data_IF_641635216501
#
_entry.id   IF_641635216501
#
_cell.length_a   1.000
_cell.length_b   1.000
_cell.length_c   1.000
_cell.angle_alpha   90.00
_cell.angle_beta   90.00
_cell.angle_gamma   90.00
#
_symmetry.space_group_name_H-M   'P 1'
#
loop_
_entity.id
_entity.type
_entity.pdbx_description
1 polymer ?
#
# COMPACT_ATOMS: atom_id res chain seq x y z
N UNK A 1 12.89 -29.16 21.52
CA UNK A 1 11.72 -27.92 22.24
C UNK A 1 11.91 -26.90 21.44
N UNK A 2 11.34 -26.51 20.23
CA UNK A 2 11.95 -25.17 19.15
C UNK A 2 11.40 -24.18 19.99
N UNK A 3 12.25 -22.95 19.33
CA UNK A 3 11.07 -21.77 19.74
C UNK A 3 10.14 -21.56 18.94
N UNK A 4 9.54 -20.44 18.60
CA UNK A 4 8.33 -20.13 17.70
C UNK A 4 8.01 -18.50 17.93
N UNK A 5 7.74 -17.66 16.87
CA UNK A 5 7.68 -16.62 16.33
C UNK A 5 5.95 -16.36 16.60
N UNK A 6 5.56 -15.63 17.32
CA UNK A 6 4.23 -15.55 17.88
C UNK A 6 3.16 -14.04 17.22
N UNK A 7 2.52 -13.81 17.10
CA UNK A 7 1.60 -12.60 16.57
C UNK A 7 2.23 -11.33 16.67
N UNK A 8 3.16 -10.72 17.75
CA UNK A 8 3.99 -9.38 18.09
C UNK A 8 5.18 -9.53 16.78
N UNK A 9 5.22 -10.52 16.47
CA UNK A 9 5.87 -10.29 14.50
C UNK A 9 5.37 -10.10 13.41
N UNK A 10 4.08 -9.97 13.41
CA UNK A 10 3.64 -9.96 12.50
C UNK A 10 3.09 -8.08 12.28
N UNK A 11 3.61 -7.70 10.98
CA UNK A 11 3.93 -6.32 10.41
C UNK A 11 5.20 -5.84 11.63
N UNK A 12 5.55 -5.97 11.83
CA UNK A 12 7.03 -5.78 12.22
C UNK A 12 8.08 -6.23 11.86
N UNK A 13 8.29 -7.62 11.76
CA UNK A 13 9.31 -8.17 10.63
C UNK A 13 11.27 -7.68 10.55
N UNK A 14 11.07 -7.75 11.90
CA UNK A 14 12.85 -7.47 12.43
C UNK A 14 13.51 -8.45 12.29
N UNK A 15 14.47 -8.29 11.75
CA UNK A 15 15.42 -9.14 11.57
C UNK A 15 16.27 -9.26 12.27
N UNK A 16 16.65 -8.90 13.46
CA UNK A 16 17.83 -8.89 14.60
C UNK A 16 17.60 -10.42 15.33
N UNK A 17 16.84 -11.15 15.08
CA UNK A 17 16.66 -12.42 15.63
C UNK A 17 17.32 -13.26 14.82
N UNK A 18 17.52 -12.88 13.17
CA UNK A 18 17.69 -13.97 12.62
C UNK A 18 19.59 -13.53 12.33
N UNK A 19 20.29 -12.80 12.94
CA UNK A 19 21.87 -12.82 12.91
C UNK A 19 22.29 -13.20 13.84
N UNK A 20 21.84 -13.94 15.19
CA UNK A 20 21.62 -14.52 16.41
C UNK A 20 21.68 -15.94 16.01
N UNK A 21 20.96 -16.35 14.88
CA UNK A 21 20.85 -18.25 14.75
C UNK A 21 21.64 -18.78 14.59
N UNK A 22 22.44 -19.63 15.29
CA UNK A 22 23.56 -20.44 15.01
C UNK A 22 23.22 -21.26 14.00
N UNK A 23 22.07 -21.54 13.37
CA UNK A 23 21.55 -22.95 12.60
C UNK A 23 20.71 -22.30 11.47
N UNK A 24 21.45 -20.91 11.62
CA UNK A 24 19.94 -20.05 10.03
C UNK A 24 18.56 -20.79 10.28
N UNK A 25 17.83 -21.04 11.25
CA UNK A 25 16.60 -21.56 11.24
C UNK A 25 15.45 -20.55 11.11
N UNK A 26 15.82 -19.23 10.62
CA UNK A 26 14.65 -18.06 10.85
C UNK A 26 14.68 -17.58 9.39
N UNK A 27 13.05 -17.67 8.86
CA UNK A 27 13.08 -17.85 7.11
C UNK A 27 11.75 -16.85 7.34
N UNK A 28 11.52 -16.53 6.07
CA UNK A 28 10.08 -15.29 5.78
C UNK A 28 10.15 -15.55 4.14
N UNK A 29 8.76 -15.55 3.29
CA UNK A 29 8.76 -15.47 1.77
C UNK A 29 8.22 -14.59 1.53
N UNK A 30 8.18 -14.01 0.34
CA UNK A 30 7.57 -12.73 -0.39
C UNK A 30 5.96 -13.43 -0.10
N UNK A 31 4.90 -11.90 0.59
CA UNK A 31 3.61 -12.32 1.30
C UNK A 31 3.54 -12.60 2.39
N UNK A 32 4.23 -13.16 3.03
CA UNK A 32 3.96 -13.26 4.61
C UNK A 32 4.22 -12.07 5.16
N UNK A 33 3.57 -12.03 6.37
CA UNK A 33 3.68 -10.73 7.30
C UNK A 33 4.33 -11.26 8.44
N UNK A 34 5.17 -11.71 8.57
CA UNK A 34 5.77 -11.77 9.92
C UNK A 34 7.24 -13.34 9.37
N UNK A 35 7.95 -13.19 10.16
CA UNK A 35 9.13 -14.26 10.54
C UNK A 35 8.86 -15.67 10.98
N UNK A 36 9.38 -17.02 10.66
CA UNK A 36 9.03 -17.66 10.83
C UNK A 36 10.42 -18.74 11.33
N UNK A 37 10.27 -19.79 12.27
CA UNK A 37 10.99 -20.06 12.78
C UNK A 37 11.12 -22.08 12.12
N UNK A 38 11.90 -22.71 11.84
CA UNK A 38 12.09 -24.07 11.45
C UNK A 38 11.89 -24.90 12.57
N UNK A 39 10.77 -25.33 13.53
CA UNK A 39 10.98 -25.95 14.87
C UNK A 39 12.08 -27.31 14.22
N UNK A 40 12.11 -27.73 12.93
CA UNK A 40 13.10 -29.55 12.99
C UNK A 40 14.12 -28.94 12.97
N UNK A 41 14.66 -27.45 12.89
CA UNK A 41 16.33 -27.16 12.50
C UNK A 41 16.30 -26.07 13.58
N UNK A 42 15.72 -25.95 14.33
CA UNK A 42 15.75 -24.81 16.12
C UNK A 42 16.61 -26.18 16.98
N UNK A 43 17.89 -25.84 17.33
CA UNK A 43 18.28 -26.23 18.50
C UNK A 43 18.68 -25.79 20.04
N UNK A 44 17.05 -25.06 20.18
CA UNK A 44 17.01 -25.01 21.39
C UNK A 44 17.89 -24.14 22.06
N UNK A 45 18.62 -23.07 21.34
CA UNK A 45 19.61 -22.42 22.01
C UNK A 45 19.71 -21.09 22.81
N UNK A 46 18.32 -20.89 22.44
CA UNK A 46 17.92 -19.01 23.39
C UNK A 46 18.54 -18.09 22.62
N UNK A 47 19.09 -17.92 21.63
CA UNK A 47 19.99 -16.87 21.36
C UNK A 47 18.95 -15.43 20.74
N UNK A 48 17.52 -16.14 19.90
CA UNK A 48 16.91 -15.20 19.14
C UNK A 48 15.81 -14.65 19.87
N UNK A 49 15.22 -15.34 21.22
CA UNK A 49 14.14 -14.89 22.29
C UNK A 49 14.90 -13.25 23.25
N UNK A 50 16.22 -13.00 23.60
CA UNK A 50 16.14 -11.42 23.93
C UNK A 50 16.84 -10.53 22.92
N UNK A 51 17.08 -11.38 21.96
CA UNK A 51 17.28 -10.34 20.52
C UNK A 51 16.12 -9.82 19.84
N UNK A 52 14.89 -10.36 19.82
CA UNK A 52 13.63 -9.66 19.56
C UNK A 52 13.23 -8.48 20.49
N UNK A 53 12.97 -7.19 19.21
CA UNK A 53 12.77 -5.80 20.26
C UNK A 53 11.10 -5.86 20.46
N UNK A 54 10.42 -6.77 20.27
CA UNK A 54 8.74 -6.82 20.50
C UNK A 54 8.38 -8.44 21.37
N UNK A 55 9.88 -8.63 21.88
CA UNK A 55 9.41 -10.13 22.73
C UNK A 55 8.15 -11.06 21.56
N UNK A 56 8.18 -11.21 20.88
CA UNK A 56 7.70 -12.36 19.81
C UNK A 56 7.66 -13.75 19.86
N UNK A 57 9.18 -13.74 20.58
CA UNK A 57 9.83 -15.41 20.01
C UNK A 57 9.60 -15.84 21.79
N UNK A 58 9.19 -17.22 21.81
CA UNK A 58 8.89 -17.81 23.22
C UNK A 58 9.30 -19.52 22.74
N UNK A 59 9.41 -20.12 24.04
CA UNK A 59 9.84 -21.85 23.67
C UNK A 59 8.73 -22.62 23.40
N UNK A 60 8.56 -22.74 22.73
CA UNK A 60 6.89 -23.90 22.69
C UNK A 60 5.92 -24.36 23.59
N UNK A 61 6.72 -24.61 25.15
CA UNK A 61 6.19 -24.91 26.49
C UNK A 61 5.51 -24.06 27.06
N UNK A 62 6.11 -22.74 26.88
CA UNK A 62 6.16 -21.05 26.91
C UNK A 62 5.39 -20.09 26.56
N UNK A 63 4.71 -20.62 25.10
CA UNK A 63 3.86 -19.70 24.39
C UNK A 63 2.75 -19.86 25.10
N UNK A 64 2.04 -18.79 25.44
CA UNK A 64 0.72 -18.23 25.62
C UNK A 64 -0.60 -19.04 25.22
N UNK A 65 -1.14 -19.48 25.73
CA UNK A 65 -2.79 -20.30 25.53
C UNK A 65 -3.42 -19.35 24.02
N UNK A 66 -3.62 -18.15 23.94
CA UNK A 66 -4.08 -17.64 22.89
C UNK A 66 -3.29 -17.49 21.51
N UNK A 67 -1.73 -17.56 21.61
CA UNK A 67 -0.80 -18.08 20.34
C UNK A 67 -0.42 -19.71 20.37
N UNK A 68 -1.01 -20.09 20.68
CA UNK A 68 -0.81 -21.62 20.39
C UNK A 68 -1.01 -22.01 19.02
N UNK A 69 -1.66 -21.46 18.36
CA UNK A 69 -1.84 -21.66 17.34
C UNK A 69 -0.77 -21.30 16.01
N UNK A 70 0.15 -20.48 16.38
CA UNK A 70 1.54 -20.55 16.11
C UNK A 70 2.64 -21.22 16.14
N UNK A 71 2.18 -22.09 16.85
CA UNK A 71 3.63 -23.39 16.81
C UNK A 71 3.25 -24.11 15.20
N UNK A 72 1.76 -24.43 15.56
CA UNK A 72 1.63 -25.02 13.86
C UNK A 72 1.38 -24.03 12.51
N UNK A 73 1.65 -22.65 12.52
CA UNK A 73 1.76 -21.91 11.32
C UNK A 73 3.47 -22.10 11.35
N UNK A 74 4.27 -22.17 12.34
CA UNK A 74 5.96 -21.89 12.02
C UNK A 74 6.34 -23.39 11.28
N UNK A 75 5.46 -24.25 11.58
CA UNK A 75 6.17 -25.52 11.48
C UNK A 75 5.05 -25.81 10.03
N UNK A 76 4.12 -25.62 9.27
CA UNK A 76 3.02 -25.51 7.98
C UNK A 76 4.17 -24.14 6.77
N UNK A 77 4.63 -23.55 6.96
CA UNK A 77 5.60 -22.78 6.74
C UNK A 77 6.81 -23.39 5.76
N UNK A 78 7.44 -24.60 6.55
CA UNK A 78 8.06 -25.45 5.69
C UNK A 78 7.90 -26.73 5.63
N UNK A 79 6.88 -27.27 5.69
CA UNK A 79 6.29 -28.39 5.40
C UNK A 79 5.26 -28.08 3.61
N UNK A 80 5.13 -26.93 3.67
CA UNK A 80 4.69 -26.41 1.99
C UNK A 80 5.79 -26.21 0.93
N UNK A 81 7.18 -26.22 1.05
CA UNK A 81 8.67 -25.89 1.10
C UNK A 81 9.60 -26.47 0.89
N UNK A 82 9.08 -27.97 0.76
CA UNK A 82 9.99 -28.63 0.79
C UNK A 82 11.22 -28.87 -0.60
N UNK A 83 12.38 -28.41 0.08
CA UNK A 83 13.78 -28.97 -0.25
C UNK A 83 13.80 -30.04 -1.45
N UNK A 84 15.05 -29.22 -2.38
CA UNK A 84 15.58 -30.30 -3.34
C UNK A 84 16.52 -31.41 -2.74
N UNK A 85 15.95 -32.90 -2.63
CA UNK A 85 16.63 -33.73 -2.15
C UNK A 85 18.55 -33.75 -2.86
N UNK A 86 19.50 -33.22 -2.03
CA UNK A 86 20.66 -33.70 -2.51
C UNK A 86 21.14 -35.42 -2.46
N UNK A 87 20.42 -35.84 -3.93
CA UNK A 87 21.51 -36.98 -4.14
C UNK A 87 22.13 -36.53 -5.40
N UNK A 88 23.37 -36.88 -5.83
CA UNK A 88 24.14 -37.98 -5.27
C UNK A 88 25.58 -37.80 -5.41
N UNK A 89 26.83 -38.89 -4.92
CA UNK A 89 27.93 -39.25 -5.81
C UNK A 89 27.64 -40.54 -5.92
N UNK A 90 26.61 -41.23 -7.11
CA UNK A 90 27.47 -42.27 -7.62
C UNK A 90 27.12 -43.67 -7.67
N UNK A 91 26.24 -44.32 -7.87
CA UNK A 91 26.38 -45.34 -9.32
C UNK A 91 24.79 -46.19 -9.22
N UNK A 92 24.55 -46.02 -10.39
CA UNK A 92 23.44 -47.50 -10.93
C UNK A 92 22.46 -46.63 -11.67
N UNK A 93 22.47 -47.04 -13.03
CA UNK A 93 21.29 -46.86 -14.19
C UNK A 93 20.73 -46.16 -14.03
N UNK A 94 20.77 -45.47 -15.02
CA UNK A 94 19.56 -45.54 -16.75
C UNK A 94 18.54 -45.12 -15.96
N UNK A 95 18.01 -43.52 -17.30
CA UNK A 95 16.73 -43.84 -17.92
C UNK A 95 15.85 -42.27 -17.84
N UNK A 96 16.89 -41.26 -18.46
CA UNK A 96 15.46 -40.58 -19.19
C UNK A 96 14.98 -38.88 -18.59
N UNK A 97 15.27 -37.81 -19.17
CA UNK A 97 14.91 -36.71 -18.84
C UNK A 97 13.21 -36.85 -18.17
N UNK A 98 12.74 -36.40 -16.97
CA UNK A 98 11.63 -35.45 -16.90
C UNK A 98 11.69 -34.12 -16.70
N UNK A 99 11.15 -33.18 -17.43
CA UNK A 99 11.12 -31.51 -17.38
C UNK A 99 9.97 -31.49 -16.28
N UNK A 100 9.96 -31.26 -15.07
CA UNK A 100 8.83 -30.80 -14.18
C UNK A 100 8.36 -29.51 -14.25
N UNK A 101 7.42 -28.81 -14.95
CA UNK A 101 6.76 -27.82 -15.06
C UNK A 101 7.13 -27.23 -14.04
N UNK A 102 7.94 -25.81 -13.89
CA UNK A 102 7.40 -24.48 -13.09
C UNK A 102 5.87 -24.22 -13.69
N UNK A 103 4.87 -24.78 -12.80
CA UNK A 103 3.46 -23.94 -13.24
C UNK A 103 3.37 -23.04 -11.50
N UNK A 104 3.80 -21.78 -12.01
CA UNK A 104 3.21 -20.95 -10.95
C UNK A 104 1.86 -20.58 -10.86
N UNK A 105 1.45 -20.23 -9.87
CA UNK A 105 -0.24 -20.17 -9.79
C UNK A 105 -0.71 -18.50 -10.22
N UNK A 106 -1.64 -18.67 -11.27
CA UNK A 106 -1.89 -17.56 -11.91
C UNK A 106 -2.69 -16.12 -11.03
N UNK A 107 -1.95 -14.97 -11.75
CA UNK A 107 -2.32 -13.50 -11.14
C UNK A 107 -3.64 -13.29 -10.68
N UNK A 108 -4.63 -14.36 -10.51
CA UNK A 108 -5.93 -13.60 -10.45
C UNK A 108 -6.37 -13.79 -8.83
N UNK A 109 -5.28 -14.10 -8.01
CA UNK A 109 -5.77 -14.00 -6.30
C UNK A 109 -5.27 -13.17 -5.05
N UNK A 110 -4.42 -12.17 -5.51
CA UNK A 110 -4.03 -11.27 -4.44
C UNK A 110 -4.27 -9.64 -5.64
N UNK A 111 -5.02 -9.11 -6.21
CA UNK A 111 -5.77 -7.78 -6.20
C UNK A 111 -5.81 -7.08 -4.80
N UNK A 112 -4.99 -6.43 -3.99
CA UNK A 112 -5.06 -5.29 -3.15
C UNK A 112 -5.57 -4.08 -3.95
N UNK A 113 -7.43 -3.86 -3.76
CA UNK A 113 -7.47 -2.62 -4.32
C UNK A 113 -6.60 -1.58 -4.11
N UNK A 114 -6.10 -0.76 -4.44
CA UNK A 114 -5.82 0.54 -3.99
C UNK A 114 -7.03 1.19 -3.47
N UNK A 115 -6.74 1.78 -2.30
CA UNK A 115 -7.74 2.70 -1.50
C UNK A 115 -8.16 4.13 -2.69
N UNK A 116 -8.92 3.74 -3.39
CA UNK A 116 -9.66 4.95 -4.49
C UNK A 116 -9.18 6.42 -3.31
N UNK A 117 -8.20 7.43 -4.54
CA UNK A 117 -7.91 8.58 -3.69
C UNK A 117 -9.16 9.18 -3.65
N UNK A 118 -9.49 9.49 -2.71
CA UNK A 118 -11.45 10.15 -1.96
C UNK A 118 -11.11 11.55 -2.26
N UNK A 119 -10.40 12.14 -2.30
CA UNK A 119 -10.08 13.84 -2.38
C UNK A 119 -11.33 14.73 -3.13
N UNK A 120 -11.42 15.62 -2.41
CA UNK A 120 -12.87 16.54 -2.81
C UNK A 120 -12.48 16.99 -4.05
N UNK A 121 -13.19 17.36 -5.13
CA UNK A 121 -12.59 17.95 -5.91
C UNK A 121 -12.75 20.15 -5.77
N UNK A 122 -11.69 20.24 -6.14
CA UNK A 122 -11.17 21.55 -6.24
C UNK A 122 -12.49 22.44 -5.34
N UNK A 123 -13.86 22.75 -6.32
CA UNK A 123 -14.87 23.65 -5.83
C UNK A 123 -15.31 23.30 -4.05
N UNK A 124 -15.25 21.34 -4.22
CA UNK A 124 -15.91 21.02 -2.94
C UNK A 124 -14.93 21.64 -1.48
N UNK A 125 -13.34 21.80 -1.71
CA UNK A 125 -12.47 22.24 -0.56
C UNK A 125 -12.98 23.06 -0.30
N UNK A 126 -13.17 24.11 -1.03
CA UNK A 126 -13.38 25.76 -0.76
C UNK A 126 -14.50 25.62 0.12
N UNK A 127 -15.41 25.11 -0.46
CA UNK A 127 -16.91 25.11 0.21
C UNK A 127 -16.82 24.32 1.66
N UNK A 128 -15.90 23.50 1.68
CA UNK A 128 -16.29 22.36 2.82
C UNK A 128 -15.28 23.65 4.18
N UNK A 129 -14.25 24.15 3.72
CA UNK A 129 -13.61 25.20 4.55
C UNK A 129 -14.12 25.75 5.04
N UNK A 130 -15.51 26.48 4.13
CA UNK A 130 -16.05 27.30 4.47
C UNK A 130 -16.86 27.08 5.70
N UNK A 131 -17.63 25.73 5.43
CA UNK A 131 -18.73 25.22 6.54
C UNK A 131 -18.49 24.58 7.31
N UNK A 132 -17.00 24.44 7.97
CA UNK A 132 -16.32 23.89 8.98
C UNK A 132 -17.20 24.17 10.25
N UNK A 133 -17.91 25.79 10.73
CA UNK A 133 -18.20 25.63 11.62
C UNK A 133 -19.60 25.04 11.70
N UNK A 134 -20.27 24.82 10.68
CA UNK A 134 -21.53 24.39 10.54
C UNK A 134 -21.14 22.80 10.80
N UNK A 135 -20.24 21.94 10.16
CA UNK A 135 -20.01 20.87 9.97
C UNK A 135 -19.53 20.10 11.24
N UNK A 136 -19.03 20.95 12.29
CA UNK A 136 -18.52 20.69 13.26
C UNK A 136 -19.84 20.16 14.24
N UNK A 137 -21.04 20.45 13.90
CA UNK A 137 -21.89 20.21 14.47
C UNK A 137 -22.53 18.92 14.44
N UNK A 138 -21.98 18.40 13.37
CA UNK A 138 -22.53 16.78 12.97
C UNK A 138 -21.69 15.80 13.89
N UNK A 139 -22.53 14.42 13.57
CA UNK A 139 -21.94 13.10 14.58
C UNK A 139 -20.28 12.73 13.86
N UNK A 140 -19.79 12.00 14.84
CA UNK A 140 -18.50 11.55 14.47
C UNK A 140 -18.29 10.87 13.02
N UNK A 141 -19.12 10.44 12.98
CA UNK A 141 -19.46 9.34 12.08
C UNK A 141 -19.58 9.81 10.78
N UNK A 142 -19.95 10.91 10.66
CA UNK A 142 -19.94 12.16 9.08
C UNK A 142 -18.79 12.82 8.87
N UNK A 143 -17.83 13.17 10.18
CA UNK A 143 -16.84 14.02 10.17
C UNK A 143 -15.59 13.46 9.83
N UNK A 144 -15.74 12.41 10.42
CA UNK A 144 -14.83 11.00 9.76
C UNK A 144 -15.10 10.44 7.93
N UNK A 145 -16.02 10.87 7.60
CA UNK A 145 -16.41 10.16 6.32
C UNK A 145 -15.98 11.84 5.18
N UNK A 146 -16.07 12.84 6.03
CA UNK A 146 -16.10 13.84 5.17
C UNK A 146 -13.79 14.18 5.51
N UNK A 147 -13.72 13.20 6.58
CA UNK A 147 -12.46 13.88 6.93
C UNK A 147 -11.05 13.21 5.96
N UNK A 148 -12.17 11.69 5.58
CA UNK A 148 -11.41 10.93 4.54
C UNK A 148 -10.98 10.91 3.02
N UNK A 149 -12.58 12.13 2.52
CA UNK A 149 -12.84 12.52 1.87
C UNK A 149 -12.06 13.76 1.62
N UNK A 150 -11.77 14.56 2.42
CA UNK A 150 -10.73 15.98 2.42
C UNK A 150 -9.34 15.04 1.68
N UNK A 151 -9.08 14.37 2.32
CA UNK A 151 -7.52 13.57 2.41
C UNK A 151 -6.59 14.80 2.43
N UNK A 152 -6.53 15.71 3.36
CA UNK A 152 -5.88 16.35 3.93
C UNK A 152 -6.57 17.36 5.02
N UNK A 153 -5.44 17.58 6.21
CA UNK A 153 -6.58 18.18 7.11
C UNK A 153 -6.06 19.50 7.17
N UNK A 154 -5.55 20.42 6.12
CA UNK A 154 -6.10 21.69 5.77
C UNK A 154 -7.30 22.13 5.02
N UNK A 155 -7.85 21.16 4.41
CA UNK A 155 -9.47 21.49 3.91
C UNK A 155 -10.52 21.03 5.08
N UNK A 156 -10.18 19.94 5.69
CA UNK A 156 -11.53 19.72 7.02
C UNK A 156 -10.51 18.53 7.68
N UNK A 157 -10.66 19.00 9.19
CA UNK A 157 -10.29 18.45 10.08
C UNK A 157 -11.49 17.97 11.25
N UNK A 158 -11.78 17.46 12.03
CA UNK A 158 -12.67 16.64 12.82
C UNK A 158 -12.65 17.84 14.20
N UNK A 159 -11.33 17.49 14.65
CA UNK A 159 -10.95 18.20 15.74
C UNK A 159 -11.42 20.08 15.26
N UNK A 160 -10.58 20.40 14.60
CA UNK A 160 -10.92 21.88 13.98
C UNK A 160 -12.37 22.54 14.16
N UNK A 161 -13.20 21.53 12.96
CA UNK A 161 -14.49 21.94 12.84
C UNK A 161 -15.40 21.66 13.82
N UNK A 162 -15.25 21.22 14.85
CA UNK A 162 -15.66 20.48 16.13
C UNK A 162 -15.80 21.91 17.08
N UNK A 163 -13.79 22.24 17.25
CA UNK A 163 -13.82 23.16 18.05
C UNK A 163 -14.23 24.70 17.93
N UNK A 164 -14.25 24.95 16.40
CA UNK A 164 -14.86 26.40 15.76
C UNK A 164 -16.31 26.38 15.73
N UNK A 165 -16.96 25.20 15.79
CA UNK A 165 -18.69 24.70 16.28
C UNK A 165 -18.76 25.07 17.49
N UNK A 166 -17.93 24.69 18.38
CA UNK A 166 -18.35 24.65 19.78
C UNK A 166 -17.89 26.24 20.27
N UNK A 167 -16.45 26.95 19.84
CA UNK A 167 -16.93 28.59 19.60
C UNK A 167 -18.11 28.98 19.38
N UNK A 168 -18.40 28.92 18.23
CA UNK A 168 -19.64 29.78 18.03
C UNK A 168 -21.11 29.17 18.83
N UNK A 169 -21.25 27.84 19.24
CA UNK A 169 -22.27 27.66 20.52
C UNK A 169 -22.01 28.65 21.76
N UNK A 170 -20.79 28.62 22.30
CA UNK A 170 -20.82 29.79 23.34
C UNK A 170 -21.57 31.42 22.98
N UNK A 171 -21.82 31.75 21.99
CA UNK A 171 -22.75 33.01 21.23
C UNK A 171 -23.78 32.54 21.18
N UNK A 172 -23.76 31.59 20.44
CA UNK A 172 -25.56 30.86 20.09
C UNK A 172 -26.96 30.68 21.15
N UNK A 173 -26.02 29.91 21.90
CA UNK A 173 -26.80 29.16 22.92
C UNK A 173 -27.34 30.21 23.83
N UNK A 174 -26.60 31.47 24.88
CA UNK A 174 -26.80 32.57 25.32
C UNK A 174 -28.10 33.23 24.67
N UNK A 175 -27.68 33.69 23.32
CA UNK A 175 -28.33 34.25 22.49
C UNK A 175 -30.01 33.71 22.45
N UNK A 176 -30.16 32.29 22.20
CA UNK A 176 -31.02 31.92 21.76
C UNK A 176 -31.84 31.59 22.81
N UNK A 177 -31.10 31.41 24.51
CA UNK A 177 -31.69 31.71 25.29
C UNK A 177 -31.94 32.74 25.87
N UNK A 178 -31.43 34.06 26.12
CA UNK A 178 -31.96 35.20 26.12
C UNK A 178 -33.41 35.33 24.95
N UNK A 179 -33.53 35.18 24.27
CA UNK A 179 -35.16 35.26 23.50
C UNK A 179 -35.63 34.70 23.35
N UNK A 180 -35.49 33.71 24.20
CA UNK A 180 -36.63 32.21 24.65
C UNK A 180 -37.17 33.19 25.63
N UNK A 181 -36.48 33.35 26.64
CA UNK A 181 -36.56 34.20 28.22
C UNK A 181 -37.46 35.73 27.72
N UNK A 182 -37.34 36.55 26.40
CA UNK A 182 -38.20 37.39 26.36
C UNK A 182 -39.68 37.35 25.73
N UNK A 183 -40.11 35.91 26.13
CA UNK A 183 -41.73 35.64 25.39
C UNK A 183 -41.92 36.28 26.26
N UNK A 184 -42.65 37.70 26.20
CA UNK A 184 -43.71 38.54 26.54
C UNK A 184 -43.63 40.28 27.19
N UNK A 185 -42.26 40.35 27.51
CA UNK A 185 -41.49 41.36 28.44
C UNK A 185 -40.13 42.31 27.58
N UNK A 186 -40.67 43.78 27.17
CA UNK A 186 -39.97 44.83 26.50
C UNK A 186 -38.47 43.84 27.11
N UNK A 187 -37.56 44.31 26.25
CA UNK A 187 -36.08 43.62 26.03
C UNK A 187 -35.17 44.32 26.79
N UNK A 188 -34.39 44.17 27.91
CA UNK A 188 -33.71 44.57 28.59
C UNK A 188 -32.53 43.42 28.42
N UNK A 189 -31.35 44.15 28.52
CA UNK A 189 -30.36 42.99 28.64
C UNK A 189 -29.52 43.03 29.91
N UNK A 190 -29.76 44.51 30.77
CA UNK A 190 -29.22 44.40 31.81
C UNK A 190 -30.03 44.20 33.34
N UNK A 191 -31.42 43.54 32.52
CA UNK A 191 -31.91 42.82 33.55
C UNK A 191 -31.51 41.37 34.75
N UNK A 192 -31.83 41.35 35.80
CA UNK A 192 -31.34 39.58 36.68
C UNK A 192 -31.79 38.53 35.85
N UNK A 193 -33.28 38.66 34.97
CA UNK A 193 -33.63 37.70 34.36
C UNK A 193 -32.93 37.10 33.34
N UNK A 194 -32.43 38.24 32.19
CA UNK A 194 -31.60 38.15 31.38
C UNK A 194 -30.32 37.58 31.16
N UNK A 195 -29.66 38.22 32.17
CA UNK A 195 -27.70 37.69 32.58
C UNK A 195 -28.22 36.11 33.13
N UNK A 196 -29.50 36.07 33.60
CA UNK A 196 -29.79 34.42 34.33
C UNK A 196 -29.54 33.66 33.02
N UNK A 197 -30.49 34.12 31.89
CA UNK A 197 -30.75 33.13 30.31
C UNK A 197 -29.44 33.09 30.26
N UNK A 198 -28.53 34.29 29.74
CA UNK A 198 -27.10 34.42 29.14
C UNK A 198 -26.39 33.52 30.12
N UNK A 199 -26.40 33.43 31.23
CA UNK A 199 -25.08 32.62 31.79
C UNK A 199 -25.82 31.00 32.00
N UNK A 200 -27.21 30.74 31.92
CA UNK A 200 -27.33 29.64 31.65
C UNK A 200 -26.95 28.73 30.19
N UNK A 201 -27.08 29.93 29.06
CA UNK A 201 -26.62 29.32 27.54
C UNK A 201 -24.87 28.99 27.76
N UNK A 202 -24.29 29.79 28.48
CA UNK A 202 -22.92 29.42 28.75
C UNK A 202 -22.59 28.34 29.18
N UNK A 203 -23.33 28.00 30.66
CA UNK A 203 -23.39 26.40 30.57
C UNK A 203 -23.28 25.54 30.08
N UNK A 204 -24.58 25.76 29.05
CA UNK A 204 -24.99 24.59 28.42
C UNK A 204 -23.82 24.30 27.38
N UNK A 205 -23.24 25.28 26.69
CA UNK A 205 -22.44 25.57 25.64
C UNK A 205 -21.28 25.29 25.93
N UNK A 206 -20.45 24.67 27.29
CA UNK A 206 -19.20 24.46 27.90
C UNK A 206 -19.33 22.94 28.37
N UNK A 207 -20.74 22.82 28.98
CA UNK A 207 -20.80 21.16 28.92
C UNK A 207 -21.17 20.64 28.19
N UNK A 208 -21.64 20.77 27.21
CA UNK A 208 -21.94 20.17 25.72
C UNK A 208 -20.60 20.39 25.35
N UNK A 209 -19.41 21.07 25.13
CA UNK A 209 -18.19 21.05 24.87
C UNK A 209 -16.87 20.02 25.17
N UNK A 210 -17.47 20.04 26.21
CA UNK A 210 -16.74 19.17 27.45
C UNK A 210 -17.18 17.46 26.96
N UNK A 211 -18.49 17.40 26.78
CA UNK A 211 -19.05 16.08 26.37
C UNK A 211 -18.29 15.39 24.90
N UNK A 212 -18.25 16.81 24.30
CA UNK A 212 -18.26 16.26 22.75
C UNK A 212 -16.26 16.43 22.63
N UNK A 213 -15.67 16.80 23.38
CA UNK A 213 -14.00 16.53 23.49
C UNK A 213 -13.61 15.53 24.62
N UNK A 214 -14.34 14.65 25.12
CA UNK A 214 -14.24 13.87 26.36
C UNK A 214 -13.30 13.02 26.05
N UNK A 215 -13.34 12.25 24.80
CA UNK A 215 -12.19 11.39 24.02
C UNK A 215 -11.07 11.92 24.18
N UNK A 216 -10.69 13.39 24.18
CA UNK A 216 -9.45 13.94 24.20
C UNK A 216 -8.85 14.06 25.41
N UNK A 217 -9.69 13.99 26.27
CA UNK A 217 -8.81 14.15 27.96
C UNK A 217 -9.51 12.56 28.37
N UNK A 218 -9.31 11.49 27.34
CA UNK A 218 -8.82 10.20 27.84
C UNK A 218 -7.61 9.31 27.51
N UNK A 219 -6.45 9.65 28.16
CA UNK A 219 -5.72 9.28 27.43
C UNK A 219 -5.03 7.72 26.80
N UNK A 220 -6.47 7.04 27.07
CA UNK A 220 -6.42 5.67 26.28
C UNK A 220 -6.91 5.32 25.05
N UNK A 221 -7.68 6.46 24.29
CA UNK A 221 -7.97 6.20 23.38
C UNK A 221 -7.05 6.55 21.76
N UNK A 222 -6.69 5.70 21.04
CA UNK A 222 -5.58 6.52 20.02
C UNK A 222 -6.11 7.09 18.94
N UNK A 223 -7.56 6.89 18.55
CA UNK A 223 -7.86 7.81 17.92
C UNK A 223 -9.09 8.72 18.53
N UNK A 224 -8.82 10.08 18.85
CA UNK A 224 -10.28 10.81 19.80
C UNK A 224 -11.13 11.44 18.82
N UNK A 225 -12.66 10.45 18.83
CA UNK A 225 -13.62 11.01 18.32
C UNK A 225 -14.76 12.34 18.77
N UNK A 226 -14.67 13.01 17.86
CA UNK A 226 -15.53 13.83 18.01
C UNK A 226 -16.95 13.87 18.05
N UNK A 227 -17.61 14.03 19.42
CA UNK A 227 -19.42 14.24 18.98
C UNK A 227 -19.78 15.33 18.18
N UNK A 228 -21.33 15.10 17.76
CA UNK A 228 -21.96 15.61 17.38
C UNK A 228 -22.48 17.25 18.41
N UNK A 229 -22.71 17.92 17.89
CA UNK A 229 -23.83 19.09 18.90
C UNK A 229 -25.56 18.61 18.96
N UNK A 230 -25.76 19.18 20.16
CA UNK A 230 -27.42 18.72 20.32
C UNK A 230 -28.34 19.05 19.35
N UNK A 231 -27.90 19.88 18.75
CA UNK A 231 -28.86 20.52 17.38
C UNK A 231 -28.52 19.73 16.06
N UNK A 232 -26.55 19.34 15.87
CA UNK A 232 -26.64 18.20 15.07
C UNK A 232 -26.81 16.84 14.96
N UNK A 233 -27.67 16.46 16.11
CA UNK A 233 -27.82 14.57 15.71
C UNK A 233 -29.04 14.51 14.67
N UNK A 234 -30.20 15.58 14.75
CA UNK A 234 -31.11 14.74 14.43
C UNK A 234 -30.75 15.29 12.73
N UNK A 235 -30.19 16.31 12.01
CA UNK A 235 -29.20 15.83 10.61
C UNK A 235 -28.28 15.64 9.70
N UNK A 236 -27.68 14.80 11.14
CA UNK A 236 -26.76 13.90 11.01
C UNK A 236 -27.30 12.48 10.33
N UNK A 237 -28.38 11.95 11.04
CA UNK A 237 -28.89 10.57 10.83
C UNK A 237 -29.60 10.51 9.06
N UNK A 238 -29.42 12.03 8.17
CA UNK A 238 -29.92 12.22 7.21
C UNK A 238 -28.96 12.71 6.24
N UNK A 239 -27.82 13.26 6.94
CA UNK A 239 -26.70 13.98 5.87
C UNK A 239 -25.73 12.90 5.81
N UNK A 240 -25.35 11.65 6.28
CA UNK A 240 -24.54 10.58 6.23
C UNK A 240 -24.91 9.41 5.10
N UNK A 241 -25.83 9.16 5.12
CA UNK A 241 -26.61 7.88 3.82
C UNK A 241 -26.34 9.52 3.01
N UNK A 242 -26.73 10.11 2.83
CA UNK A 242 -27.22 10.88 1.69
C UNK A 242 -25.52 11.46 0.42
N UNK A 243 -24.50 11.32 1.71
CA UNK A 243 -23.20 12.12 1.47
C UNK A 243 -22.78 10.44 0.48
N UNK A 244 -22.52 9.49 1.56
CA UNK A 244 -22.72 8.12 0.31
C UNK A 244 -23.13 8.05 -0.82
N UNK A 245 -24.17 8.75 -1.01
CA UNK A 245 -24.57 8.65 -2.33
C UNK A 245 -24.47 9.64 -3.20
N UNK A 246 -23.60 10.57 -3.09
CA UNK A 246 -23.04 11.62 -3.38
C UNK A 246 -21.41 11.11 -3.60
N UNK A 247 -21.06 10.74 -3.25
CA UNK A 247 -19.74 10.18 -2.76
C UNK A 247 -18.78 10.33 -4.35
N UNK A 248 -19.39 9.70 -5.16
CA UNK A 248 -18.92 9.73 -6.65
C UNK A 248 -19.28 11.17 -7.70
N UNK A 249 -19.82 11.97 -6.98
CA UNK A 249 -20.28 13.26 -7.98
C UNK A 249 -19.23 14.31 -6.96
N UNK A 250 -19.16 14.23 -5.93
CA UNK A 250 -18.22 14.81 -5.14
C UNK A 250 -16.31 14.82 -4.83
N UNK A 251 -16.12 13.55 -5.24
CA UNK A 251 -14.69 13.09 -5.37
C UNK A 251 -13.85 13.58 -6.54
N UNK A 252 -12.79 13.73 -6.64
CA UNK A 252 -11.85 13.11 -8.03
C UNK A 252 -11.44 11.58 -7.85
N UNK A 253 -12.05 10.96 -9.07
CA UNK A 253 -11.94 9.85 -9.12
C UNK A 253 -10.55 9.69 -9.63
N UNK A 254 -9.48 9.00 -8.99
CA UNK A 254 -8.27 8.87 -9.70
C UNK A 254 -8.23 7.14 -9.81
N UNK A 255 -8.02 7.21 -11.14
CA UNK A 255 -8.39 5.43 -11.68
C UNK A 255 -6.72 4.84 -10.76
N UNK A 256 -7.13 3.60 -10.68
CA UNK A 256 -6.64 2.38 -10.06
C UNK A 256 -4.50 2.49 -10.60
N UNK A 257 -4.23 3.39 -9.77
CA UNK A 257 -2.92 3.20 -9.79
C UNK A 257 -2.33 0.92 -9.75
N UNK A 258 -1.42 1.09 -10.39
CA UNK A 258 -0.88 -0.69 -10.06
C UNK A 258 0.60 -0.20 -9.45
N UNK A 259 0.87 -0.15 -8.43
CA UNK A 259 2.65 -0.35 -8.13
C UNK A 259 2.65 -1.53 -7.76
N UNK A 260 3.63 -2.43 -8.40
CA UNK A 260 4.22 -4.01 -8.02
C UNK A 260 5.28 -3.56 -7.22
N UNK A 261 5.91 -2.33 -5.90
CA UNK A 261 6.51 -2.05 -5.43
C UNK A 261 5.96 -2.98 -4.12
N UNK A 262 7.06 -3.51 -3.47
CA UNK A 262 6.77 -3.24 -1.96
C UNK A 262 7.59 -2.36 -1.22
N UNK A 263 6.10 -1.50 -0.87
CA UNK A 263 6.22 -0.74 0.22
C UNK A 263 7.48 0.73 0.22
N UNK A 264 7.16 1.68 -0.31
CA UNK A 264 8.22 2.68 -0.45
C UNK A 264 8.70 2.78 1.28
N UNK A 265 10.74 2.44 1.24
CA UNK A 265 11.24 3.07 2.11
C UNK A 265 11.51 4.35 1.73
N UNK A 266 10.88 4.96 2.47
CA UNK A 266 11.75 6.61 2.40
C UNK A 266 12.93 6.79 3.35
N UNK A 267 13.87 6.19 3.01
CA UNK A 267 14.93 6.76 3.67
C UNK A 267 15.36 8.01 2.95
N UNK A 268 15.52 9.37 3.54
CA UNK A 268 16.41 10.18 3.63
C UNK A 268 17.48 9.51 4.29
N UNK A 269 19.07 9.26 3.67
CA UNK A 269 20.34 8.96 4.06
C UNK A 269 21.05 8.10 3.11
N UNK A 270 22.25 8.26 3.23
CA UNK A 270 23.39 7.36 3.20
C UNK A 270 22.93 6.55 1.75
N UNK A 271 24.29 6.36 0.70
CA UNK A 271 24.48 5.84 -0.16
C UNK A 271 25.49 4.55 0.64
N UNK A 272 25.36 3.63 -0.13
CA UNK A 272 25.89 1.98 0.32
C UNK A 272 25.96 1.00 1.52
N UNK A 273 24.41 0.29 1.10
CA UNK A 273 25.32 -1.00 1.24
C UNK A 273 23.43 -1.97 0.84
N UNK A 274 23.43 -2.80 -0.58
CA UNK A 274 22.73 -3.31 -1.21
C UNK A 274 21.40 -3.03 -0.90
N UNK A 275 21.11 -2.11 -1.72
CA UNK A 275 19.87 -1.01 -2.13
C UNK A 275 18.97 -2.01 -2.74
N UNK A 276 18.10 -2.85 -1.83
CA UNK A 276 17.07 -3.70 -1.83
C UNK A 276 16.05 -3.48 -3.56
N UNK A 277 15.72 -2.24 -3.37
CA UNK A 277 15.39 -1.64 -4.57
C UNK A 277 16.09 -1.76 -6.03
N UNK A 278 17.42 -1.76 -5.80
CA UNK A 278 17.79 -2.33 -6.90
C UNK A 278 18.35 -3.73 -7.86
N UNK A 279 18.15 -4.68 -6.35
CA UNK A 279 17.93 -6.28 -6.53
C UNK A 279 16.02 -5.74 -7.13
N UNK A 280 15.45 -5.35 -6.70
CA UNK A 280 14.01 -5.44 -7.48
C UNK A 280 14.21 -5.19 -8.59
N UNK A 281 15.11 -4.35 -9.07
CA UNK A 281 15.38 -3.95 -10.49
C UNK A 281 15.91 -5.05 -11.35
N UNK A 282 16.58 -5.77 -10.88
CA UNK A 282 17.21 -6.93 -11.72
C UNK A 282 16.37 -8.51 -11.82
N UNK A 283 14.84 -8.17 -11.11
CA UNK A 283 14.29 -8.62 -11.43
C UNK A 283 12.77 -8.20 -11.71
N UNK A 284 12.97 -7.40 -12.18
CA UNK A 284 11.64 -6.36 -12.96
C UNK A 284 10.80 -5.61 -12.30
N UNK A 285 10.84 -5.89 -11.29
CA UNK A 285 10.08 -5.85 -9.92
C UNK A 285 9.58 -4.18 -9.48
N UNK A 286 10.60 -3.03 -10.24
CA UNK A 286 10.14 -2.09 -10.06
C UNK A 286 9.97 -1.60 -11.13
N UNK A 287 8.22 -1.62 -11.54
CA UNK A 287 6.95 -1.12 -12.15
C UNK A 287 6.50 -0.41 -11.93
N UNK A 288 5.42 0.16 -12.58
CA UNK A 288 3.95 1.01 -12.80
C UNK A 288 3.12 0.75 -13.54
N UNK A 289 2.00 0.77 -13.60
CA UNK A 289 1.49 0.63 -14.40
C UNK A 289 0.35 1.94 -14.14
N UNK A 290 -0.12 2.51 -14.74
CA UNK A 290 -1.29 3.60 -14.86
C UNK A 290 -2.25 3.89 -15.63
N UNK A 291 -3.05 3.67 -15.18
CA UNK A 291 -4.69 3.25 -16.11
C UNK A 291 -5.11 4.82 -15.93
N UNK A 292 -5.21 5.36 -17.35
CA UNK A 292 -5.69 6.48 -18.01
C UNK A 292 -6.99 6.45 -19.06
N UNK A 293 -7.82 7.70 -18.82
CA UNK A 293 -9.01 7.25 -19.39
C UNK A 293 -9.35 6.70 -21.18
N UNK A 294 -8.33 7.14 -21.12
CA UNK A 294 -8.21 6.55 -23.08
C UNK A 294 -6.49 5.45 -23.47
N UNK A 295 -6.10 5.29 -22.58
CA UNK A 295 -4.56 5.00 -22.76
C UNK A 295 -3.93 4.22 -21.16
N UNK A 296 -3.29 3.33 -21.17
CA UNK A 296 -2.21 3.20 -20.27
C UNK A 296 -0.19 3.57 -20.41
N UNK A 297 -0.12 3.93 -19.36
CA UNK A 297 1.26 4.04 -19.31
C UNK A 297 1.92 3.04 -18.27
N UNK A 298 2.84 2.58 -18.69
CA UNK A 298 3.50 1.61 -18.27
C UNK A 298 5.01 1.91 -18.17
N UNK A 299 5.41 1.53 -16.94
CA UNK A 299 6.90 2.34 -16.48
C UNK A 299 7.72 1.22 -16.04
N UNK A 300 8.61 0.67 -16.66
CA UNK A 300 9.98 -0.29 -16.04
C UNK A 300 11.28 0.05 -15.68
N UNK A 301 11.94 -0.06 -14.70
CA UNK A 301 12.53 0.44 -14.32
C UNK A 301 14.12 -0.95 -14.21
N UNK A 302 14.76 -0.36 -15.05
CA UNK A 302 15.97 -1.37 -14.94
C UNK A 302 17.35 -1.18 -14.79
N UNK A 303 18.18 -2.14 -13.87
CA UNK A 303 18.88 -1.99 -13.13
C UNK A 303 20.44 -0.82 -13.33
N UNK A 304 20.57 -0.41 -12.61
CA UNK A 304 21.60 0.53 -13.20
C UNK A 304 22.77 0.46 -12.28
N UNK A 305 23.42 -0.60 -11.73
CA UNK A 305 24.48 -0.92 -10.56
C UNK A 305 24.38 -2.17 -10.54
N UNK A 306 25.65 -2.53 -10.81
CA UNK A 306 26.03 -3.90 -10.57
C UNK A 306 26.22 -4.41 -8.89
N UNK A 307 25.93 -5.59 -8.48
CA UNK A 307 25.91 -6.08 -7.62
C UNK A 307 27.30 -6.63 -6.56
N UNK A 308 27.30 -5.51 -5.59
CA UNK A 308 28.75 -5.53 -4.78
C UNK A 308 28.46 -7.10 -4.18
N UNK A 309 29.19 -8.68 -4.74
CA UNK A 309 29.35 -9.97 -4.70
C UNK A 309 30.64 -10.59 -4.81
N UNK A 310 30.95 -11.44 -4.75
CA UNK A 310 31.78 -12.16 -4.92
C UNK A 310 32.14 -12.59 -6.38
N UNK A 311 31.00 -12.80 -7.19
CA UNK A 311 30.84 -12.69 -8.35
C UNK A 311 31.36 -11.90 -9.26
N UNK A 312 31.11 -10.75 -8.87
CA UNK A 312 31.94 -9.22 -9.51
C UNK A 312 33.27 -9.02 -9.22
N UNK A 313 33.90 -9.53 -8.37
CA UNK A 313 35.07 -9.14 -7.88
C UNK A 313 36.31 -10.41 -8.22
N UNK A 314 35.54 -11.97 -8.57
CA UNK A 314 36.32 -12.60 -9.28
C UNK A 314 36.27 -12.77 -11.16
N UNK A 315 34.99 -11.75 -11.67
CA UNK A 315 34.90 -11.69 -12.54
C UNK A 315 35.68 -10.21 -13.35
N UNK A 316 36.03 -9.62 -12.38
CA UNK A 316 36.32 -7.88 -12.58
C UNK A 316 35.72 -7.07 -13.68
N UNK A 317 34.05 -7.62 -13.15
CA UNK A 317 32.88 -6.73 -13.46
C UNK A 317 33.02 -5.10 -13.44
N UNK A 318 32.40 -4.46 -14.23
CA UNK A 318 32.23 -2.88 -14.18
C UNK A 318 30.98 -2.12 -12.40
N UNK A 319 31.15 -1.20 -11.93
CA UNK A 319 30.15 -0.87 -11.26
C UNK A 319 28.60 -0.21 -12.11
N UNK A 320 29.04 -0.69 -13.40
CA UNK A 320 27.49 0.13 -13.52
C UNK A 320 26.93 -1.20 -14.58
N UNK A 321 25.35 -1.38 -14.70
CA UNK A 321 24.98 -2.76 -15.09
C UNK A 321 24.69 -2.01 -16.42
N UNK A 322 25.01 -3.29 -17.34
CA UNK A 322 24.63 -2.74 -18.84
C UNK A 322 23.48 -2.45 -19.41
N UNK A 323 23.00 -2.16 -20.90
CA UNK A 323 21.64 -2.19 -21.25
C UNK A 323 21.14 -3.84 -21.29
N UNK A 324 19.95 -3.82 -20.91
CA UNK A 324 19.48 -5.50 -21.35
C UNK A 324 18.86 -4.86 -22.52
N UNK A 325 19.00 -6.23 -23.32
CA UNK A 325 17.93 -6.12 -24.28
C UNK A 325 16.82 -6.29 -24.23
N UNK A 326 15.50 -5.83 -25.03
CA UNK A 326 14.38 -5.96 -24.90
C UNK A 326 13.13 -6.32 -25.67
N UNK A 327 12.13 -7.17 -25.59
CA UNK A 327 11.00 -7.55 -26.53
C UNK A 327 9.73 -6.98 -26.08
N UNK A 328 8.93 -6.28 -26.80
CA UNK A 328 7.55 -5.67 -26.03
C UNK A 328 6.68 -6.03 -27.58
N UNK A 329 5.45 -7.39 -26.56
CA UNK A 329 4.59 -8.05 -27.42
C UNK A 329 3.14 -7.67 -26.59
N UNK A 330 2.35 -7.41 -27.57
CA UNK A 330 0.76 -7.11 -27.25
C UNK A 330 -0.11 -8.35 -27.64
N UNK A 331 -0.35 -9.12 -27.05
CA UNK A 331 -1.40 -10.43 -27.76
C UNK A 331 -2.66 -10.00 -26.65
N UNK A 332 -3.63 -10.45 -27.53
CA UNK A 332 -4.91 -10.92 -27.12
C UNK A 332 -5.14 -12.34 -27.01
N UNK A 333 -5.55 -12.86 -26.06
CA UNK A 333 -5.64 -14.47 -25.65
C UNK A 333 -6.91 -15.09 -26.58
N UNK A 334 -6.09 -15.52 -27.57
CA UNK A 334 -7.43 -15.97 -28.74
C UNK A 334 -7.68 -17.78 -28.26
N UNK A 335 -8.85 -17.91 -28.13
CA UNK A 335 -9.10 -19.27 -27.38
C UNK A 335 -10.11 -19.50 -28.82
N UNK A 336 -9.84 -20.55 -29.49
CA UNK A 336 -10.72 -20.91 -30.68
C UNK A 336 -11.88 -21.67 -30.48
N UNK A 337 -12.97 -20.93 -30.78
CA UNK A 337 -14.52 -21.09 -30.14
C UNK A 337 -15.44 -20.17 -29.44
N UNK A 338 -14.51 -19.25 -29.08
CA UNK A 338 -14.54 -18.29 -27.93
C UNK A 338 -14.62 -16.83 -28.32
N UNK A 339 -15.73 -15.77 -28.12
CA UNK A 339 -15.50 -14.51 -27.97
C UNK A 339 -14.34 -14.09 -27.83
N UNK A 340 -13.72 -13.38 -28.62
CA UNK A 340 -12.22 -12.82 -28.18
C UNK A 340 -12.43 -11.98 -26.56
N UNK A 341 -11.23 -12.71 -25.93
CA UNK A 341 -11.11 -11.95 -24.24
C UNK A 341 -11.15 -10.16 -24.44
N UNK A 342 -12.25 -9.41 -23.33
CA UNK A 342 -12.24 -8.66 -23.09
C UNK A 342 -11.10 -7.39 -22.47
N UNK A 343 -9.87 -8.44 -22.39
CA UNK A 343 -8.51 -8.05 -22.05
C UNK A 343 -6.82 -8.55 -22.56
N UNK A 344 -6.25 -7.77 -23.10
CA UNK A 344 -5.08 -8.05 -24.00
C UNK A 344 -4.17 -8.35 -23.33
N UNK A 345 -2.95 -8.97 -23.13
CA UNK A 345 -1.92 -9.12 -22.50
C UNK A 345 -0.85 -8.58 -23.12
N UNK A 346 -0.31 -7.29 -22.25
CA UNK A 346 1.39 -6.71 -22.75
C UNK A 346 2.22 -7.24 -22.19
N UNK A 347 3.32 -8.16 -22.66
CA UNK A 347 4.78 -8.64 -22.15
C UNK A 347 5.79 -8.11 -22.60
N UNK A 348 6.36 -8.00 -21.66
CA UNK A 348 8.07 -7.23 -21.70
C UNK A 348 8.95 -7.99 -21.35
N UNK A 349 9.44 -8.52 -22.43
CA UNK A 349 10.64 -9.19 -21.85
C UNK A 349 12.27 -9.23 -22.13
N UNK A 350 12.89 -9.12 -21.01
CA UNK A 350 14.60 -8.73 -21.18
C UNK A 350 15.19 -9.95 -21.07
N UNK A 351 16.59 -9.45 -21.55
CA UNK A 351 17.87 -10.04 -21.79
C UNK A 351 18.74 -9.23 -21.15
N UNK A 352 19.84 -9.84 -20.30
CA UNK A 352 21.24 -9.58 -20.55
C UNK A 352 21.97 -10.17 -21.12
N UNK A 353 22.44 -9.75 -22.19
CA UNK A 353 23.24 -10.07 -23.41
C UNK A 353 24.69 -9.33 -23.75
N UNK A 354 25.66 -9.00 -22.57
CA UNK A 354 26.63 -8.20 -22.85
C UNK A 354 27.67 -9.27 -22.61
N UNK A 355 28.72 -9.27 -23.40
CA UNK A 355 30.11 -10.52 -23.06
C UNK A 355 30.74 -10.69 -21.91
N UNK A 356 30.44 -9.45 -21.41
CA UNK A 356 31.29 -9.41 -19.49
C UNK A 356 30.57 -9.76 -19.08
N UNK A 357 29.74 -10.34 -18.99
CA UNK A 357 28.71 -11.21 -17.97
C UNK A 357 28.37 -12.34 -18.21
N UNK A 358 28.75 -12.64 -19.25
CA UNK A 358 28.65 -14.45 -20.00
C UNK A 358 29.07 -15.10 -18.90
N UNK A 359 29.75 -14.82 -18.09
CA UNK A 359 30.11 -16.38 -16.87
C UNK A 359 29.59 -16.14 -15.49
N UNK A 360 28.67 -15.17 -15.29
CA UNK A 360 28.08 -15.06 -14.28
C UNK A 360 26.52 -14.73 -14.17
N UNK A 361 26.15 -14.35 -15.24
CA UNK A 361 24.21 -14.75 -15.60
C UNK A 361 23.49 -16.06 -15.83
N UNK A 362 22.67 -16.34 -15.14
CA UNK A 362 21.81 -17.53 -15.03
C UNK A 362 22.68 -18.42 -13.88
N UNK A 363 23.66 -18.25 -13.36
CA UNK A 363 24.75 -18.94 -13.00
C UNK A 363 24.27 -18.35 -11.11
N UNK A 364 24.31 -17.41 -10.99
CA UNK A 364 23.95 -16.80 -8.96
C UNK A 364 22.62 -15.95 -9.04
N UNK A 365 22.29 -15.72 -8.44
CA UNK A 365 21.06 -14.73 -7.93
C UNK A 365 21.04 -13.66 -8.37
N UNK A 366 22.54 -13.30 -7.61
CA UNK A 366 22.23 -11.65 -8.15
C UNK A 366 22.62 -11.52 -10.04
N UNK A 367 22.73 -12.20 -10.71
CA UNK A 367 22.65 -11.75 -11.89
C UNK A 367 22.09 -12.66 -12.71
N UNK A 368 20.58 -12.58 -13.04
CA UNK A 368 19.85 -13.30 -13.42
C UNK A 368 19.71 -12.78 -15.21
N UNK A 369 19.38 -13.67 -16.06
CA UNK A 369 19.27 -13.79 -17.57
C UNK A 369 18.52 -12.69 -18.11
N UNK A 370 17.56 -12.18 -17.34
CA UNK A 370 16.56 -11.36 -17.26
C UNK A 370 15.36 -11.45 -16.71
N UNK A 371 14.72 -10.55 -16.65
CA UNK A 371 12.89 -10.47 -16.20
C UNK A 371 11.93 -10.67 -17.68
N UNK A 372 10.92 -10.86 -17.21
CA UNK A 372 9.01 -10.85 -18.15
C UNK A 372 8.47 -10.35 -17.16
N UNK A 373 7.50 -9.23 -17.75
CA UNK A 373 6.47 -8.51 -17.01
C UNK A 373 5.26 -8.53 -18.03
N UNK A 374 4.69 -9.09 -17.30
CA UNK A 374 2.98 -9.81 -17.77
C UNK A 374 1.86 -8.80 -17.62
N UNK A 375 1.25 -7.80 -18.54
CA UNK A 375 0.55 -7.00 -17.44
C UNK A 375 -0.97 -6.97 -18.10
N UNK A 376 -2.26 -7.31 -17.61
CA UNK A 376 -3.51 -7.40 -18.45
C UNK A 376 -3.77 -5.99 -18.54
N UNK A 377 -4.48 -5.70 -19.52
CA UNK A 377 -3.99 -4.51 -20.87
C UNK A 377 -6.05 -4.29 -21.04
N UNK A 378 -6.84 -3.93 -20.21
CA UNK A 378 -8.60 -3.99 -20.39
C UNK A 378 -8.56 -3.11 -21.96
N UNK A 379 -8.93 -3.72 -22.48
CA UNK A 379 -9.55 -3.32 -24.28
C UNK A 379 -8.64 -4.18 -25.34
N UNK A 380 -8.78 -3.30 -26.23
CA UNK A 380 -8.34 -4.24 -27.77
C UNK A 380 -7.43 -3.27 -28.27
N UNK A 381 -6.22 -3.02 -27.80
CA UNK A 381 -5.01 -1.70 -28.32
C UNK A 381 -5.03 -2.50 -29.77
N UNK A 382 -4.33 -1.82 -30.93
CA UNK A 382 -3.95 -2.20 -31.90
C UNK A 382 -2.55 -1.60 -32.32
N UNK A 383 -2.19 -1.27 -31.30
CA UNK A 383 -0.43 -0.30 -31.38
C UNK A 383 -0.48 0.01 -29.72
N UNK A 384 0.77 0.08 -29.47
CA UNK A 384 1.85 1.00 -28.47
C UNK A 384 3.12 1.56 -28.69
N UNK A 385 3.40 2.64 -28.13
CA UNK A 385 4.27 3.50 -28.16
C UNK A 385 5.38 3.13 -26.92
N UNK A 386 6.95 3.16 -27.11
CA UNK A 386 7.93 2.79 -25.89
C UNK A 386 8.91 3.57 -26.18
N UNK A 387 9.32 3.95 -24.93
CA UNK A 387 10.64 5.30 -24.71
C UNK A 387 11.43 4.47 -23.87
N UNK A 388 12.73 4.35 -24.23
CA UNK A 388 13.66 3.80 -23.24
C UNK A 388 14.53 4.85 -22.53
N UNK A 389 14.75 6.09 -21.60
CA UNK A 389 15.84 6.79 -21.38
C UNK A 389 16.07 6.46 -19.39
N UNK A 390 17.38 6.82 -19.74
CA UNK A 390 17.80 6.91 -18.34
C UNK A 390 17.47 5.35 -17.14
N UNK A 391 17.59 4.12 -17.94
CA UNK A 391 17.09 2.84 -17.03
C UNK A 391 15.88 2.93 -17.03
N UNK A 392 15.05 3.45 -17.55
CA UNK A 392 13.50 3.72 -17.73
C UNK A 392 12.64 3.80 -19.06
N UNK A 393 12.23 1.99 -19.20
CA UNK A 393 11.10 2.01 -20.46
C UNK A 393 10.07 2.57 -19.63
N UNK A 394 9.39 3.15 -20.75
CA UNK A 394 7.57 4.11 -20.66
C UNK A 394 6.93 3.29 -22.13
N UNK A 395 6.10 2.69 -21.79
CA UNK A 395 5.47 2.14 -22.71
C UNK A 395 3.62 3.10 -22.74
N UNK A 396 3.13 3.25 -23.38
CA UNK A 396 2.14 4.08 -23.81
C UNK A 396 1.24 2.81 -24.67
N UNK A 397 0.17 2.65 -23.81
CA UNK A 397 -0.69 1.35 -24.62
C UNK A 397 -2.56 2.31 -24.83
N UNK A 398 -3.00 2.34 -26.29
CA UNK A 398 -4.27 2.77 -26.28
C UNK A 398 -4.85 1.89 -25.70
N UNK A 399 -6.46 2.30 -24.87
CA UNK A 399 -7.29 0.96 -24.66
C UNK A 399 -8.31 0.82 -25.83
N UNK A 400 -8.42 1.73 -27.07
CA UNK A 400 -8.91 1.81 -28.32
C UNK A 400 -8.39 2.24 -29.30
N UNK A 401 -7.99 1.31 -30.41
CA UNK A 401 -7.65 2.33 -31.63
C UNK A 401 -6.15 2.59 -31.59
N UNK A 402 -5.28 3.06 -32.28
CA UNK A 402 -3.90 3.59 -32.45
C UNK A 402 -3.76 4.49 -31.28
N UNK A 403 -2.65 4.67 -31.27
CA UNK A 403 -1.82 5.64 -30.01
C UNK A 403 -1.73 7.52 -30.78
N UNK A 404 -1.64 7.20 -32.38
CA UNK A 404 -1.32 8.04 -33.36
C UNK A 404 -2.88 8.77 -33.50
N UNK A 405 -3.53 8.38 -32.79
CA UNK A 405 -5.50 8.50 -32.66
C UNK A 405 -5.49 9.74 -31.76
N UNK A 406 -5.10 9.31 -30.40
CA UNK A 406 -4.88 10.19 -29.40
C UNK A 406 -3.97 11.07 -29.14
N UNK A 407 -3.34 11.82 -30.14
CA UNK A 407 -2.67 13.02 -30.16
C UNK A 407 -1.46 12.97 -29.40
N UNK A 408 -1.07 11.94 -28.97
CA UNK A 408 0.17 11.49 -28.00
C UNK A 408 1.38 11.24 -28.94
N UNK A 409 1.96 12.65 -28.93
CA UNK A 409 3.52 12.80 -29.71
C UNK A 409 4.11 11.70 -29.76
N UNK A 410 4.60 10.37 -30.34
CA UNK A 410 5.77 9.88 -30.43
C UNK A 410 7.29 10.13 -31.19
N UNK A 411 8.11 10.09 -30.54
CA UNK A 411 9.60 9.89 -31.32
C UNK A 411 10.69 9.57 -30.25
N UNK A 412 11.27 8.32 -29.89
CA UNK A 412 12.01 7.99 -31.03
C UNK A 412 11.85 5.96 -30.99
N UNK A 413 12.15 5.23 -31.70
CA UNK A 413 12.48 4.08 -31.99
C UNK A 413 14.25 3.77 -31.55
N UNK A 414 14.33 2.82 -31.29
CA UNK A 414 15.70 2.09 -31.69
C UNK A 414 15.60 0.30 -31.10
N UNK A 415 15.51 0.08 -32.79
CA UNK A 415 15.23 -1.13 -32.74
C UNK A 415 16.68 -2.17 -32.88
N UNK A 416 17.39 -3.37 -32.54
CA UNK A 416 17.92 -4.07 -33.39
C UNK A 416 17.60 -5.58 -33.11
N UNK A 417 16.63 -6.30 -34.60
CA UNK A 417 17.11 -7.41 -34.49
C UNK A 417 17.97 -8.36 -34.15
N UNK A 418 17.54 -9.88 -33.95
CA UNK A 418 17.24 -10.93 -34.65
C UNK A 418 16.56 -11.91 -35.05
N UNK A 419 17.07 -12.13 -36.64
CA UNK A 419 18.43 -12.67 -37.43
C UNK A 419 18.67 -13.38 -36.99
#
# INVERSE_FOLDING_TARGET
MAYIICEPCVDVMDTACVDVCPVDCIHTTEGENQLYINPDECIDCAACEPACPVDAISMQSDVPGEWESYIEINRKFFETFVKPETADEGTGETGKAAQGKQQGIPEEFVQIPEVPDSRLRAPYNILTMLLQPILGAFSAKFKARLEEMAGNTLVFSSAVSTGINSLVNLTLYPLLLFFIGLKGQSANLFTSEGNLMIFLGIIIAISEGIYRFKDEFNSTVDQPRYGAAFYGWFPSLIATPLLSGLRSALTVQREEERTTVPGSVLTEGEIYSDDLRERYRRYGMVNRVTELANHYEVEIEFPRWVPNSVAKEENELPDRMPDYAYEIQLSSPYVPGEPPAPESILTVQTQLDDPRFASVVGRTSSFPNGFTNIMPISGQPEDFQAIYRNKVLTIIVSKSGTCESLGLEPTVHYAKLKG
#
